data_IF_817727848062
#
_entry.id   IF_817727848062
#
_cell.length_a   1.000
_cell.length_b   1.000
_cell.length_c   1.000
_cell.angle_alpha   90.00
_cell.angle_beta   90.00
_cell.angle_gamma   90.00
#
_symmetry.space_group_name_H-M   'P 1'
#
loop_
_entity.id
_entity.type
_entity.pdbx_description
1 polymer ?
#
# COMPACT_ATOMS: atom_id res chain seq x y z
N UNK A 1 -40.42 -57.41 -7.07
CA UNK A 1 -40.66 -56.03 -7.96
C UNK A 1 -39.58 -56.70 -9.38
N UNK A 2 -40.22 -56.39 -10.41
CA UNK A 2 -39.73 -57.35 -12.03
C UNK A 2 -37.89 -56.76 -11.83
N UNK A 3 -37.29 -58.18 -11.94
CA UNK A 3 -35.88 -58.24 -11.67
C UNK A 3 -35.25 -57.09 -12.95
N UNK A 4 -35.93 -57.14 -13.83
CA UNK A 4 -35.32 -55.52 -14.92
C UNK A 4 -35.33 -54.41 -13.64
N UNK A 5 -36.25 -53.63 -13.37
CA UNK A 5 -36.42 -52.78 -12.51
C UNK A 5 -35.20 -52.39 -11.38
N UNK A 6 -34.96 -53.77 -11.09
CA UNK A 6 -33.40 -53.91 -10.04
C UNK A 6 -31.74 -53.17 -10.80
N UNK A 7 -31.63 -53.79 -12.07
CA UNK A 7 -30.74 -53.35 -12.56
C UNK A 7 -30.83 -52.21 -13.35
N UNK A 8 -31.90 -51.60 -13.76
CA UNK A 8 -32.04 -50.07 -14.60
C UNK A 8 -31.72 -49.19 -12.83
N UNK A 9 -31.86 -49.29 -11.54
CA UNK A 9 -31.68 -48.68 -10.34
C UNK A 9 -30.28 -48.82 -10.02
N UNK A 10 -29.60 -49.85 -9.74
CA UNK A 10 -28.59 -49.66 -9.60
C UNK A 10 -27.48 -49.45 -11.22
N UNK A 11 -28.10 -49.30 -12.18
CA UNK A 11 -27.25 -48.65 -13.53
C UNK A 11 -27.50 -47.13 -12.86
N UNK A 12 -28.80 -46.58 -12.56
CA UNK A 12 -28.59 -45.00 -12.16
C UNK A 12 -28.07 -44.80 -11.10
N UNK A 13 -27.88 -45.39 -10.43
CA UNK A 13 -26.95 -45.02 -8.54
C UNK A 13 -25.85 -45.21 -9.34
N UNK A 14 -25.00 -46.13 -10.13
CA UNK A 14 -23.57 -45.67 -10.52
C UNK A 14 -23.25 -44.63 -11.31
N UNK A 15 -24.78 -44.08 -12.29
CA UNK A 15 -24.11 -43.01 -12.79
C UNK A 15 -24.25 -41.85 -12.36
N UNK A 16 -25.10 -41.27 -11.30
CA UNK A 16 -25.22 -40.50 -9.91
C UNK A 16 -24.12 -40.56 -9.07
N UNK A 17 -23.33 -41.38 -8.77
CA UNK A 17 -22.13 -41.91 -8.06
C UNK A 17 -20.87 -40.97 -9.06
N UNK A 18 -20.79 -41.79 -10.22
CA UNK A 18 -19.93 -40.90 -11.54
C UNK A 18 -20.23 -39.48 -11.71
N UNK A 19 -21.38 -39.25 -11.69
CA UNK A 19 -21.91 -37.72 -11.81
C UNK A 19 -21.64 -36.63 -11.02
N UNK A 20 -21.63 -37.23 -9.57
CA UNK A 20 -21.14 -36.87 -8.56
C UNK A 20 -19.45 -36.19 -8.23
N UNK A 21 -18.93 -37.54 -8.82
CA UNK A 21 -17.38 -37.62 -8.87
C UNK A 21 -16.88 -36.13 -10.08
N UNK A 22 -17.66 -36.49 -10.67
CA UNK A 22 -17.48 -35.48 -12.19
C UNK A 22 -17.34 -34.17 -11.55
N UNK A 23 -18.37 -34.14 -10.79
CA UNK A 23 -18.51 -32.59 -10.72
C UNK A 23 -17.99 -32.42 -9.27
N UNK A 24 -17.52 -32.84 -8.20
CA UNK A 24 -16.87 -32.67 -7.30
C UNK A 24 -15.11 -32.64 -8.04
N UNK A 25 -14.82 -33.08 -8.54
CA UNK A 25 -13.24 -32.89 -9.10
C UNK A 25 -12.78 -31.35 -9.72
N UNK A 26 -13.79 -30.85 -10.45
CA UNK A 26 -13.26 -29.55 -10.26
C UNK A 26 -13.32 -28.56 -9.12
N UNK A 27 -14.06 -28.72 -8.34
CA UNK A 27 -14.25 -28.65 -7.23
C UNK A 27 -12.94 -28.36 -5.98
N UNK A 28 -12.49 -29.78 -6.33
CA UNK A 28 -11.63 -30.57 -4.68
C UNK A 28 -9.94 -29.57 -5.60
N UNK A 29 -10.07 -29.85 -7.02
CA UNK A 29 -8.78 -28.93 -7.13
C UNK A 29 -8.22 -27.15 -7.27
N UNK A 30 -9.78 -26.69 -7.34
CA UNK A 30 -9.96 -25.71 -6.75
C UNK A 30 -9.92 -25.30 -5.47
N UNK A 31 -10.12 -25.77 -4.42
CA UNK A 31 -9.97 -25.90 -3.25
C UNK A 31 -8.61 -25.97 -2.78
N UNK A 32 -8.27 -26.75 -3.36
CA UNK A 32 -6.79 -27.45 -3.19
C UNK A 32 -5.51 -26.25 -3.24
N UNK A 33 -5.80 -25.65 -4.79
CA UNK A 33 -5.04 -24.71 -5.54
C UNK A 33 -5.30 -23.49 -4.12
N UNK A 34 -6.70 -23.15 -3.98
CA UNK A 34 -7.02 -21.87 -3.23
C UNK A 34 -6.03 -22.20 -2.22
N UNK A 35 -5.96 -23.21 -1.32
CA UNK A 35 -5.77 -23.70 0.04
C UNK A 35 -3.96 -23.43 0.06
N UNK A 36 -3.68 -23.87 -0.83
CA UNK A 36 -1.99 -23.97 -1.47
C UNK A 36 -1.82 -22.56 -1.32
N UNK A 37 -2.51 -21.70 -2.05
CA UNK A 37 -2.09 -20.32 -2.43
C UNK A 37 -2.27 -19.66 -0.88
N UNK A 38 -3.29 -19.76 -0.38
CA UNK A 38 -3.56 -18.88 1.59
C UNK A 38 -2.31 -19.55 2.15
N UNK A 39 -1.98 -20.35 2.57
CA UNK A 39 -0.81 -21.79 3.02
C UNK A 39 0.42 -20.39 2.97
N UNK A 40 0.55 -20.21 1.12
CA UNK A 40 1.75 -19.77 1.10
C UNK A 40 1.88 -18.22 1.42
N UNK A 41 0.64 -17.77 1.21
CA UNK A 41 0.67 -16.22 1.61
C UNK A 41 0.84 -16.00 3.16
N UNK A 42 0.30 -17.12 3.84
CA UNK A 42 0.14 -16.91 5.34
C UNK A 42 1.28 -17.24 5.69
N UNK A 43 2.16 -18.38 5.19
CA UNK A 43 3.61 -18.43 5.63
C UNK A 43 4.82 -17.47 5.22
N UNK A 44 4.21 -16.35 4.56
CA UNK A 44 5.29 -15.13 3.78
C UNK A 44 5.72 -14.96 4.49
N UNK A 45 6.82 -14.52 4.83
CA UNK A 45 8.26 -13.71 5.43
C UNK A 45 8.18 -12.60 5.15
N UNK A 46 7.34 -12.09 3.38
CA UNK A 46 7.94 -11.03 2.44
C UNK A 46 7.01 -9.90 3.08
N UNK A 47 7.26 -8.73 3.54
CA UNK A 47 7.14 -6.93 3.62
C UNK A 47 7.82 -6.33 2.67
N UNK A 48 7.09 -6.21 1.21
CA UNK A 48 7.50 -5.18 0.47
C UNK A 48 7.00 -3.74 1.20
N UNK A 49 8.09 -2.67 0.41
CA UNK A 49 7.79 -1.54 0.57
C UNK A 49 7.64 -0.79 -0.47
N UNK A 50 6.48 -0.13 -0.66
CA UNK A 50 5.47 0.23 -2.02
C UNK A 50 5.56 1.57 -1.97
N UNK A 51 6.41 2.11 -2.97
CA UNK A 51 6.29 3.55 -2.79
C UNK A 51 5.36 3.70 -4.08
N UNK A 52 4.51 4.95 -3.69
CA UNK A 52 3.55 5.72 -5.08
C UNK A 52 4.25 7.13 -5.01
N UNK A 53 4.51 7.94 -6.50
CA UNK A 53 5.53 9.24 -6.44
C UNK A 53 4.48 10.03 -6.73
N UNK A 54 4.66 11.32 -6.69
CA UNK A 54 3.88 12.46 -6.74
C UNK A 54 3.24 13.07 -8.49
N UNK A 55 2.49 13.95 -8.44
CA UNK A 55 2.24 14.15 -9.96
C UNK A 55 3.09 14.46 -10.49
N UNK A 56 3.26 14.47 -12.30
CA UNK A 56 4.46 14.85 -13.16
C UNK A 56 5.86 13.52 -13.07
N UNK A 57 5.40 13.02 -11.82
CA UNK A 57 6.75 12.22 -11.92
C UNK A 57 6.76 10.72 -12.22
N UNK A 58 7.67 9.71 -12.92
CA UNK A 58 7.56 8.49 -13.32
C UNK A 58 7.74 7.87 -12.04
N UNK A 59 8.40 7.07 -12.43
CA UNK A 59 8.35 5.61 -11.39
C UNK A 59 10.40 5.58 -10.57
N UNK A 60 10.46 6.60 -11.82
CA UNK A 60 11.99 6.77 -11.46
C UNK A 60 12.70 7.74 -10.12
N UNK A 61 11.11 8.24 -9.57
CA UNK A 61 11.34 9.31 -8.31
C UNK A 61 12.19 9.45 -7.52
N UNK A 62 12.04 8.02 -6.90
CA UNK A 62 12.41 7.16 -6.11
C UNK A 62 14.29 6.65 -6.01
N UNK A 63 14.56 6.69 -7.89
CA UNK A 63 15.54 6.11 -7.43
C UNK A 63 17.07 6.52 -6.34
N UNK A 64 17.17 7.79 -6.72
CA UNK A 64 18.53 8.58 -5.86
C UNK A 64 17.78 8.00 -4.01
N UNK A 65 16.64 8.25 -3.76
CA UNK A 65 16.46 7.62 -2.63
C UNK A 65 16.69 6.53 -2.63
N UNK A 66 16.04 5.68 -2.99
CA UNK A 66 16.68 4.05 -2.91
C UNK A 66 17.86 3.64 -3.05
N UNK A 67 18.69 4.28 -4.09
CA UNK A 67 20.33 3.89 -3.82
C UNK A 67 20.67 4.24 -2.73
N UNK A 68 20.38 5.74 -2.13
CA UNK A 68 21.04 6.26 -1.03
C UNK A 68 20.68 5.21 0.27
N UNK A 69 19.19 4.80 0.16
CA UNK A 69 18.70 3.52 1.42
C UNK A 69 19.73 2.29 1.15
N UNK A 70 19.70 1.89 0.36
CA UNK A 70 20.88 0.66 -0.26
C UNK A 70 21.95 0.61 0.16
N UNK A 71 22.64 1.89 -0.05
CA UNK A 71 24.08 2.23 0.19
C UNK A 71 24.58 2.49 1.62
N UNK A 72 23.42 2.61 2.43
CA UNK A 72 24.08 2.62 3.97
C UNK A 72 23.40 1.46 4.70
N UNK A 73 22.89 0.79 4.05
CA UNK A 73 22.43 -0.75 4.57
C UNK A 73 23.87 -2.11 4.01
N UNK A 74 24.15 -2.27 4.89
CA UNK A 74 24.83 -4.09 4.63
C UNK A 74 23.89 -5.12 3.72
N UNK A 75 22.58 -4.81 3.77
CA UNK A 75 21.95 -5.94 3.21
C UNK A 75 21.03 -5.08 1.75
N UNK A 76 21.24 -4.91 0.50
CA UNK A 76 20.41 -4.23 -0.64
C UNK A 76 19.11 -4.76 -0.56
N UNK A 77 18.62 -4.17 -0.86
CA UNK A 77 16.87 -4.11 -1.53
C UNK A 77 16.82 -4.42 -2.83
N UNK A 78 15.89 -5.35 -3.39
CA UNK A 78 15.66 -5.28 -4.53
C UNK A 78 14.43 -4.20 -4.72
N UNK A 79 14.62 -3.67 -6.48
CA UNK A 79 13.86 -2.41 -6.91
C UNK A 79 12.95 -3.17 -7.81
N UNK A 80 11.33 -3.48 -7.77
CA UNK A 80 10.57 -3.56 -9.16
C UNK A 80 10.09 -1.93 -9.30
N UNK A 81 9.98 -1.68 -10.49
CA UNK A 81 9.20 -0.68 -10.95
C UNK A 81 7.78 -0.96 -11.75
N UNK A 82 6.89 -0.40 -11.46
CA UNK A 82 5.59 -0.82 -12.27
C UNK A 82 4.79 0.26 -12.35
N UNK A 83 5.03 0.34 -13.64
CA UNK A 83 3.59 1.57 -14.32
C UNK A 83 2.55 0.55 -14.93
N UNK A 84 1.18 1.33 -14.62
CA UNK A 84 0.30 1.20 -15.35
C UNK A 84 -0.38 2.29 -15.85
N UNK A 85 -0.92 1.62 -17.47
CA UNK A 85 -1.03 2.40 -18.65
C UNK A 85 -2.32 2.65 -18.37
N UNK A 86 -2.89 3.55 -19.09
CA UNK A 86 -4.28 4.41 -18.92
C UNK A 86 -5.10 3.28 -19.55
N UNK A 87 -4.79 2.65 -20.12
CA UNK A 87 -5.53 1.23 -20.79
C UNK A 87 -5.60 -0.01 -19.96
N UNK A 88 -5.42 -0.03 -18.19
CA UNK A 88 -5.57 -0.89 -17.59
C UNK A 88 -4.33 -2.07 -17.56
N UNK A 89 -2.93 -1.82 -18.39
CA UNK A 89 -2.07 -3.05 -18.35
C UNK A 89 -1.39 -2.64 -17.93
N UNK A 90 -0.55 -3.10 -17.32
CA UNK A 90 0.34 -2.97 -16.44
C UNK A 90 2.27 -3.24 -17.20
N UNK A 91 2.87 -2.69 -16.96
CA UNK A 91 4.45 -2.62 -17.19
C UNK A 91 5.28 -2.80 -16.30
N UNK A 92 6.42 -3.51 -16.62
CA UNK A 92 7.71 -3.74 -14.90
C UNK A 92 8.78 -3.94 -16.10
N UNK A 93 9.63 -3.42 -14.80
CA UNK A 93 11.36 -3.07 -14.98
C UNK A 93 12.25 -3.10 -13.99
N UNK A 94 13.05 -4.13 -13.80
CA UNK A 94 13.91 -4.66 -12.47
C UNK A 94 13.19 -5.89 -12.01
N UNK A 95 13.61 -6.26 -10.87
CA UNK A 95 13.33 -7.57 -10.61
C UNK A 95 12.99 -7.29 -9.04
N UNK A 96 12.72 -8.60 -8.49
CA UNK A 96 12.83 -9.18 -6.91
C UNK A 96 13.45 -9.97 -6.96
N UNK A 97 15.46 -10.32 -6.32
CA UNK A 97 15.39 -11.47 -5.79
C UNK A 97 14.88 -12.51 -4.73
N UNK A 98 15.24 -13.66 -5.37
CA UNK A 98 14.91 -14.85 -4.51
C UNK A 98 14.89 -14.60 -2.84
N UNK A 99 14.56 -14.83 -1.93
CA UNK A 99 14.35 -14.64 -0.27
C UNK A 99 14.67 -13.12 -0.26
N UNK A 100 14.09 -12.42 -1.23
CA UNK A 100 14.24 -10.69 -0.39
C UNK A 100 12.87 -10.80 0.09
N UNK A 101 13.29 -10.19 1.44
CA UNK A 101 12.24 -10.43 2.57
C UNK A 101 11.16 -8.80 2.41
N UNK A 102 11.98 -7.82 2.16
CA UNK A 102 11.94 -6.22 1.94
C UNK A 102 11.96 -5.70 0.84
N UNK A 103 11.53 -5.73 -0.09
CA UNK A 103 12.09 -5.48 -1.58
C UNK A 103 11.27 -4.04 -1.70
N UNK A 104 11.60 -3.59 -2.44
CA UNK A 104 11.13 -1.90 -2.61
C UNK A 104 10.48 -2.46 -3.80
N UNK A 105 9.29 -1.59 -4.16
CA UNK A 105 8.55 -1.74 -5.23
C UNK A 105 8.07 -0.30 -5.35
N UNK A 106 8.12 0.11 -6.38
CA UNK A 106 8.01 1.67 -7.23
C UNK A 106 6.91 1.37 -8.14
N UNK A 107 5.17 2.25 -7.54
CA UNK A 107 4.21 2.23 -8.92
C UNK A 107 3.82 3.42 -9.47
N UNK A 108 4.23 3.23 -10.30
CA UNK A 108 3.90 4.95 -11.29
C UNK A 108 2.79 4.71 -12.22
N UNK A 109 2.10 5.55 -12.47
CA UNK A 109 0.87 5.66 -13.54
C UNK A 109 1.47 6.68 -14.74
N UNK A 110 0.80 5.94 -15.94
CA UNK A 110 1.10 7.13 -17.21
C UNK A 110 -0.02 7.98 -17.41
N UNK A 111 -0.72 7.95 -16.20
CA UNK A 111 -1.36 9.87 -16.49
C UNK A 111 -0.97 9.78 -14.82
N UNK A 112 -0.35 10.24 -14.91
CA UNK A 112 0.51 10.80 -13.59
C UNK A 112 0.28 12.72 -13.55
N UNK A 113 -1.17 12.79 -13.64
CA UNK A 113 -1.58 14.32 -13.73
C UNK A 113 -2.53 14.82 -12.02
N UNK A 114 -2.24 15.67 -12.17
CA UNK A 114 -2.32 16.37 -10.75
C UNK A 114 -4.40 16.73 -10.67
N UNK A 115 -5.16 16.54 -9.76
CA UNK A 115 -6.30 16.59 -9.25
C UNK A 115 -6.97 15.70 -8.56
N UNK A 116 -8.39 16.05 -8.48
CA UNK A 116 -9.38 14.80 -7.84
C UNK A 116 -9.81 13.42 -8.52
N UNK A 117 -10.46 14.33 -9.58
CA UNK A 117 -10.78 13.22 -10.35
C UNK A 117 -9.45 12.41 -11.12
N UNK A 118 -8.11 12.53 -11.35
CA UNK A 118 -7.50 11.64 -11.61
C UNK A 118 -6.35 10.81 -10.55
N UNK A 119 -6.71 11.49 -9.30
CA UNK A 119 -6.78 10.74 -7.95
C UNK A 119 -7.47 9.22 -7.84
N UNK A 120 -8.31 9.57 -8.14
CA UNK A 120 -9.78 8.84 -8.30
C UNK A 120 -9.58 7.51 -9.08
N UNK A 121 -8.81 7.75 -10.10
CA UNK A 121 -8.31 7.07 -11.59
C UNK A 121 -7.12 6.25 -11.02
N UNK A 122 -5.92 7.27 -10.48
CA UNK A 122 -4.84 6.29 -10.21
C UNK A 122 -5.05 5.86 -8.80
N UNK A 123 -5.95 5.42 -7.68
CA UNK A 123 -6.66 4.74 -6.99
C UNK A 123 -6.78 3.64 -7.53
N UNK A 124 -7.74 3.33 -8.43
CA UNK A 124 -8.47 2.03 -8.90
C UNK A 124 -7.10 1.36 -9.68
N UNK A 125 -6.37 2.08 -10.59
CA UNK A 125 -5.11 1.59 -11.34
C UNK A 125 -4.12 1.11 -9.91
N UNK A 126 -4.21 2.12 -8.93
CA UNK A 126 -3.20 1.46 -8.35
C UNK A 126 -3.67 -0.09 -7.67
N UNK A 127 -5.23 -0.32 -7.43
CA UNK A 127 -5.84 -1.72 -7.06
C UNK A 127 -5.38 -2.86 -7.95
N UNK A 128 -5.40 -2.41 -9.27
CA UNK A 128 -4.91 -3.43 -10.51
C UNK A 128 -3.47 -3.82 -9.89
N UNK A 129 -2.88 -3.15 -9.75
CA UNK A 129 -1.27 -3.22 -10.04
C UNK A 129 -1.30 -3.73 -8.74
N UNK A 130 -1.66 -3.84 -7.48
CA UNK A 130 -1.46 -4.29 -5.86
C UNK A 130 -2.15 -5.93 -6.13
N UNK A 131 -3.51 -6.13 -6.90
CA UNK A 131 -3.84 -7.37 -6.98
C UNK A 131 -2.57 -8.25 -7.82
N UNK A 132 -2.10 -7.58 -8.83
CA UNK A 132 -0.86 -8.41 -9.79
C UNK A 132 -0.25 -8.91 -8.91
N UNK A 133 0.32 -7.49 -7.91
CA UNK A 133 1.69 -7.90 -7.20
C UNK A 133 1.53 -9.35 -6.01
N UNK A 134 0.14 -8.62 -5.54
CA UNK A 134 -0.44 -9.63 -4.36
C UNK A 134 -0.62 -11.44 -4.77
N UNK A 135 -0.72 -11.21 -6.05
CA UNK A 135 -0.86 -12.52 -6.86
C UNK A 135 0.29 -12.77 -7.10
N UNK A 136 1.54 -12.32 -7.42
CA UNK A 136 2.89 -12.79 -8.18
C UNK A 136 3.67 -13.16 -6.82
N UNK A 137 3.77 -12.11 -5.83
CA UNK A 137 4.73 -12.72 -4.56
C UNK A 137 4.13 -13.25 -3.91
N UNK A 138 2.63 -13.21 -3.10
CA UNK A 138 1.96 -13.60 -2.05
C UNK A 138 2.69 -13.41 -0.99
N UNK A 139 2.41 -11.71 -0.78
CA UNK A 139 3.03 -11.22 0.50
C UNK A 139 1.36 -11.27 1.57
N UNK A 140 1.74 -11.33 2.83
CA UNK A 140 0.65 -11.10 3.70
C UNK A 140 0.79 -10.05 4.58
N UNK A 141 1.67 -8.92 4.20
CA UNK A 141 1.71 -7.61 4.19
C UNK A 141 2.62 -7.01 3.92
N UNK A 142 2.47 -5.39 3.93
CA UNK A 142 3.73 -4.37 3.38
C UNK A 142 3.08 -3.18 4.04
N UNK A 143 4.27 -2.43 3.36
CA UNK A 143 4.58 -1.32 4.02
C UNK A 143 4.40 0.07 2.77
N UNK A 144 4.07 1.26 3.08
CA UNK A 144 3.38 2.23 1.97
C UNK A 144 4.08 3.79 2.19
N UNK A 145 4.91 4.17 1.42
CA UNK A 145 5.65 5.37 1.14
C UNK A 145 4.29 6.15 -0.05
N UNK A 146 4.02 6.77 0.25
CA UNK A 146 3.59 7.99 -0.84
C UNK A 146 3.75 9.54 -1.00
N UNK A 147 4.83 9.45 -1.84
CA UNK A 147 5.41 11.16 -1.78
C UNK A 147 3.62 11.80 -2.71
N UNK A 148 3.64 13.55 -2.35
CA UNK A 148 2.48 14.10 -2.70
C UNK A 148 1.28 13.53 -2.98
N UNK A 149 1.11 13.38 -4.61
CA UNK A 149 -0.33 12.83 -4.62
C UNK A 149 -0.04 11.53 -4.31
N UNK A 150 0.75 10.59 -4.34
CA UNK A 150 0.94 9.30 -3.95
C UNK A 150 0.42 8.70 -2.45
N UNK A 151 0.01 9.58 -1.50
CA UNK A 151 -0.35 9.59 -0.08
C UNK A 151 -1.80 9.78 -0.32
N UNK A 152 -2.68 10.61 -1.50
CA UNK A 152 -3.69 10.86 -1.62
C UNK A 152 -4.18 9.58 -2.21
N UNK A 153 -3.77 8.84 -2.82
CA UNK A 153 -3.69 7.81 -3.84
C UNK A 153 -3.85 6.74 -3.04
N UNK A 154 -3.35 6.59 -2.14
CA UNK A 154 -3.14 5.37 -0.79
C UNK A 154 -4.31 5.81 -0.27
N UNK A 155 -4.58 7.13 0.27
CA UNK A 155 -6.14 7.48 1.32
C UNK A 155 -6.80 6.93 0.40
N UNK A 156 -7.34 7.22 -0.69
CA UNK A 156 -7.74 6.74 -1.58
C UNK A 156 -8.35 5.53 -2.03
N UNK A 157 -7.48 4.86 -1.79
CA UNK A 157 -7.14 2.96 -2.17
C UNK A 157 -7.80 2.38 -0.86
N UNK A 158 -7.32 2.82 -0.24
CA UNK A 158 -7.46 2.14 1.59
C UNK A 158 -8.85 2.53 1.92
N UNK A 159 -9.85 3.59 1.31
CA UNK A 159 -10.79 3.57 1.76
C UNK A 159 -11.54 2.77 0.77
N UNK A 160 -11.69 2.51 -0.52
CA UNK A 160 -12.50 2.27 -1.87
C UNK A 160 -12.11 1.23 -1.85
N UNK A 161 -10.97 0.34 -2.01
CA UNK A 161 -10.44 -0.67 -2.82
C UNK A 161 -9.43 -2.02 -1.90
N UNK A 162 -9.32 -1.22 -0.49
CA UNK A 162 -8.40 -2.20 0.38
C UNK A 162 -9.26 -2.76 1.24
N UNK A 163 -10.20 -3.75 0.48
CA UNK A 163 -11.48 -4.56 1.90
C UNK A 163 -10.59 -6.21 1.48
N UNK A 164 -9.95 -6.51 2.46
CA UNK A 164 -9.24 -7.83 2.43
C UNK A 164 -8.64 -8.24 3.59
N UNK A 165 -8.27 -9.07 4.08
CA UNK A 165 -8.72 -10.23 5.45
C UNK A 165 -7.23 -10.82 5.41
N UNK A 166 -6.65 -11.04 4.07
CA UNK A 166 -5.38 -12.08 3.87
C UNK A 166 -4.17 -11.22 3.77
N UNK A 167 -3.99 -9.92 3.91
CA UNK A 167 -3.42 -9.01 3.46
C UNK A 167 -3.10 -7.29 4.69
N UNK A 168 -2.31 -7.52 5.74
CA UNK A 168 -2.12 -5.63 6.45
C UNK A 168 -1.36 -4.99 5.58
N UNK A 169 -1.87 -3.98 5.86
CA UNK A 169 -1.18 -2.81 5.72
C UNK A 169 -0.41 -2.12 7.10
N UNK A 170 1.16 -2.55 6.99
CA UNK A 170 1.21 -2.41 8.23
C UNK A 170 1.88 -0.71 8.58
N UNK A 171 2.49 -0.29 7.93
CA UNK A 171 2.89 1.16 8.06
C UNK A 171 2.54 2.12 6.93
N UNK A 172 2.01 3.63 6.60
CA UNK A 172 1.60 4.41 5.97
C UNK A 172 2.82 5.57 6.22
N UNK A 173 3.74 5.93 5.82
CA UNK A 173 4.05 7.25 5.67
C UNK A 173 4.04 8.12 4.28
N UNK A 174 3.40 9.51 4.44
CA UNK A 174 3.09 10.36 3.42
C UNK A 174 3.81 11.67 3.72
N UNK A 175 4.54 11.97 2.20
CA UNK A 175 4.95 12.74 2.19
C UNK A 175 4.95 14.23 1.54
N UNK A 176 4.85 14.97 2.18
CA UNK A 176 3.86 16.39 1.20
C UNK A 176 3.07 16.13 0.97
N UNK A 177 1.69 15.33 1.21
CA UNK A 177 0.39 14.50 0.97
C UNK A 177 -0.40 16.17 0.96
N UNK A 178 -1.02 16.89 -0.17
CA UNK A 178 -2.08 17.96 0.01
C UNK A 178 -2.97 17.30 0.19
N UNK A 179 -4.07 17.03 1.46
CA UNK A 179 -4.94 16.23 1.77
C UNK A 179 -6.35 17.40 1.32
N UNK A 180 -5.88 18.48 1.66
CA UNK A 180 -6.89 20.11 1.46
C UNK A 180 -6.38 20.80 -0.20
N UNK A 181 -5.98 19.81 -0.71
CA UNK A 181 -4.89 20.12 -2.03
C UNK A 181 -4.51 21.67 -1.53
N UNK A 182 -4.59 23.07 -2.37
CA UNK A 182 -4.20 24.30 -2.68
C UNK A 182 -4.86 25.24 -1.08
N UNK A 183 -5.67 24.46 -0.04
CA UNK A 183 -6.60 25.36 0.72
C UNK A 183 -5.30 25.63 1.78
N UNK A 184 -5.52 27.21 2.60
CA UNK A 184 -4.72 27.35 3.06
C UNK A 184 -5.36 27.59 4.43
N UNK A 185 -6.67 27.13 4.88
CA UNK A 185 -7.57 26.78 6.07
C UNK A 185 -7.75 25.47 6.34
N UNK A 186 -7.53 24.88 8.04
CA UNK A 186 -8.17 24.22 8.18
C UNK A 186 -10.15 24.15 8.38
N UNK A 187 -10.48 25.04 8.63
CA UNK A 187 -12.04 25.41 8.17
C UNK A 187 -12.95 25.15 7.48
N UNK A 188 -12.12 25.22 6.09
CA UNK A 188 -12.46 25.27 4.74
C UNK A 188 -12.22 23.81 4.35
N UNK A 189 -12.47 22.48 3.89
CA UNK A 189 -12.73 21.50 3.71
C UNK A 189 -13.12 20.96 2.01
N UNK A 190 -12.44 21.10 1.26
CA UNK A 190 -12.76 20.63 -0.46
C UNK A 190 -13.17 19.75 -0.12
N UNK A 191 -14.01 19.43 -1.10
CA UNK A 191 -14.85 17.79 -1.64
C UNK A 191 -14.02 16.76 -1.68
N UNK A 192 -12.68 17.09 -1.83
CA UNK A 192 -11.86 15.68 -1.82
C UNK A 192 -11.59 15.21 0.11
N UNK A 193 -11.24 16.43 0.66
CA UNK A 193 -11.10 16.36 2.13
C UNK A 193 -12.14 15.56 2.79
N UNK A 194 -13.31 16.25 2.33
CA UNK A 194 -14.36 16.10 2.89
C UNK A 194 -15.12 14.72 2.04
N UNK A 195 -14.63 13.99 1.27
CA UNK A 195 -14.98 12.67 0.80
C UNK A 195 -13.92 11.35 1.80
N UNK A 196 -12.49 11.99 1.92
CA UNK A 196 -11.86 11.29 2.70
C UNK A 196 -12.34 11.07 4.10
N UNK A 197 -12.45 11.96 5.02
CA UNK A 197 -12.88 12.44 6.34
C UNK A 197 -14.49 11.49 6.52
N UNK A 198 -15.16 11.58 5.41
CA UNK A 198 -15.99 10.79 5.18
C UNK A 198 -16.42 9.30 5.14
N UNK A 199 -15.09 8.72 4.50
CA UNK A 199 -15.27 7.63 4.25
C UNK A 199 -13.92 6.61 5.13
N UNK A 200 -13.55 7.47 5.92
CA UNK A 200 -12.27 7.19 6.91
C UNK A 200 -12.22 5.97 7.76
N UNK A 201 -13.21 5.30 7.59
CA UNK A 201 -13.97 4.16 8.81
C UNK A 201 -13.54 3.00 8.00
N UNK A 202 -13.36 2.85 6.94
CA UNK A 202 -12.94 1.84 6.03
C UNK A 202 -11.21 1.67 6.28
N UNK A 203 -10.43 2.81 6.56
CA UNK A 203 -9.11 2.39 6.86
C UNK A 203 -8.95 1.62 7.85
N UNK A 204 -7.68 0.55 7.38
CA UNK A 204 -7.48 0.02 8.50
C UNK A 204 -7.80 0.07 9.96
N UNK A 205 -7.91 -0.03 11.20
CA UNK A 205 -7.45 0.25 12.42
C UNK A 205 -6.08 0.18 12.92
N UNK A 206 -5.59 -0.94 12.47
CA UNK A 206 -4.22 -1.81 12.61
C UNK A 206 -3.21 -0.62 12.02
N UNK A 207 -3.42 -0.12 11.11
CA UNK A 207 -2.08 0.84 10.77
C UNK A 207 -2.00 1.89 11.32
N UNK A 208 -0.29 2.33 10.79
CA UNK A 208 0.19 3.36 11.92
C UNK A 208 0.69 4.29 10.49
N UNK A 209 0.65 5.17 11.10
CA UNK A 209 0.87 6.39 9.46
C UNK A 209 1.31 7.36 10.10
N UNK A 210 2.37 7.62 9.16
CA UNK A 210 3.65 9.25 9.85
C UNK A 210 3.32 9.98 8.68
N UNK A 211 2.85 11.55 8.78
CA UNK A 211 2.10 12.22 7.85
C UNK A 211 3.92 13.21 8.10
N UNK A 212 4.79 13.08 6.93
CA UNK A 212 5.99 14.21 6.95
C UNK A 212 4.96 15.50 6.25
N UNK A 213 5.49 16.57 6.83
CA UNK A 213 5.16 18.23 6.46
C UNK A 213 6.50 18.36 6.07
N UNK A 214 6.70 19.05 4.90
CA UNK A 214 7.69 19.68 4.40
C UNK A 214 7.30 21.31 4.52
N UNK A 215 8.19 22.25 4.82
CA UNK A 215 8.10 23.27 4.96
C UNK A 215 9.08 24.40 5.12
N UNK A 216 9.57 25.00 3.85
CA UNK A 216 10.31 25.68 3.54
C UNK A 216 10.58 26.90 4.48
N UNK A 217 9.21 27.73 4.62
CA UNK A 217 9.34 28.78 5.48
C UNK A 217 8.03 28.90 6.99
N UNK A 218 7.18 27.70 7.12
CA UNK A 218 6.85 27.26 8.10
C UNK A 218 5.14 26.78 7.33
N UNK A 219 4.99 27.85 6.44
CA UNK A 219 3.67 28.16 5.53
C UNK A 219 3.51 26.92 4.49
N UNK A 220 4.35 26.18 3.87
CA UNK A 220 4.60 25.88 2.41
C UNK A 220 5.48 25.32 2.15
N UNK A 221 5.72 24.00 1.06
CA UNK A 221 6.87 23.22 0.83
C UNK A 221 7.67 23.91 -0.48
N UNK A 222 6.83 25.01 -0.55
CA UNK A 222 6.88 25.29 -2.32
C UNK A 222 5.87 25.70 -3.13
N UNK A 223 5.01 24.21 -2.83
CA UNK A 223 3.73 23.55 -4.11
C UNK A 223 2.64 23.66 -3.08
N UNK A 224 3.04 23.31 -1.75
CA UNK A 224 1.72 22.68 -1.23
C UNK A 224 2.05 23.35 0.40
N UNK A 225 0.47 24.08 0.63
CA UNK A 225 0.54 24.56 1.83
C UNK A 225 0.58 23.66 3.04
N UNK A 226 1.14 23.75 4.27
CA UNK A 226 1.27 23.06 5.45
C UNK A 226 0.19 22.69 6.33
N UNK A 227 -0.89 23.56 6.28
CA UNK A 227 -2.17 23.08 6.94
C UNK A 227 -2.83 22.17 5.81
N UNK A 228 -2.28 22.20 4.16
CA UNK A 228 -3.25 21.01 3.42
C UNK A 228 -2.70 19.67 3.62
N UNK A 229 -1.33 19.85 4.30
CA UNK A 229 -0.70 18.31 4.56
C UNK A 229 -1.25 17.97 5.88
N UNK A 230 -1.46 18.87 6.74
CA UNK A 230 -1.98 18.71 8.26
C UNK A 230 -3.56 18.63 8.07
N UNK A 231 -3.97 18.44 7.80
CA UNK A 231 -5.39 18.45 7.45
C UNK A 231 -5.85 16.47 6.96
N UNK A 232 -4.51 15.82 6.99
CA UNK A 232 -4.73 14.06 7.28
C UNK A 232 -5.15 14.00 8.56
N UNK A 233 -5.18 14.93 9.58
CA UNK A 233 -5.53 14.53 11.01
C UNK A 233 -6.84 14.04 10.98
N UNK A 234 -7.68 14.84 10.16
CA UNK A 234 -8.94 14.57 10.23
C UNK A 234 -9.64 13.53 9.62
N UNK A 235 -8.40 12.70 8.69
CA UNK A 235 -8.99 11.41 7.94
C UNK A 235 -8.12 10.30 9.02
N UNK A 236 -6.83 10.43 9.74
CA UNK A 236 -5.87 9.25 10.41
C UNK A 236 -6.22 9.66 11.91
N UNK A 237 -6.56 10.39 12.55
CA UNK A 237 -6.46 10.81 13.90
C UNK A 237 -7.50 10.12 14.55
N UNK A 238 -7.36 8.82 16.06
CA UNK A 238 -8.63 8.35 16.34
C UNK A 238 -9.37 7.14 15.22
N UNK A 239 -9.18 6.64 13.90
CA UNK A 239 -9.24 5.92 13.21
C UNK A 239 -7.69 4.59 13.42
N UNK A 240 -6.76 5.30 12.61
CA UNK A 240 -5.37 4.39 12.61
C UNK A 240 -5.01 3.74 14.29
N UNK A 241 -4.25 2.95 14.06
CA UNK A 241 -3.90 3.05 15.93
C UNK A 241 -3.20 4.15 16.01
N UNK A 242 -2.12 4.27 15.31
CA UNK A 242 -1.00 5.70 15.44
C UNK A 242 -1.44 6.58 14.72
N UNK A 243 -1.30 7.70 14.65
CA UNK A 243 -0.83 8.84 13.61
C UNK A 243 0.19 9.89 14.15
N UNK A 244 1.21 10.17 13.41
CA UNK A 244 2.15 10.87 14.29
C UNK A 244 2.97 11.70 12.77
N UNK A 245 2.61 13.25 13.42
CA UNK A 245 2.90 14.25 12.27
C UNK A 245 4.46 14.42 12.53
N UNK A 246 5.21 14.95 11.90
CA UNK A 246 6.27 15.14 11.50
C UNK A 246 6.66 16.29 10.59
N UNK A 247 7.36 17.48 11.44
CA UNK A 247 7.35 18.58 10.43
C UNK A 247 8.88 18.66 10.13
N UNK A 248 9.13 18.85 8.54
CA UNK A 248 10.38 18.89 8.13
C UNK A 248 10.76 20.24 7.51
N UNK A 249 11.83 21.39 8.04
CA UNK A 249 12.17 22.37 8.06
C UNK A 249 13.21 22.57 7.01
N UNK A 250 13.58 23.38 6.35
CA UNK A 250 14.92 24.26 5.72
C UNK A 250 14.55 24.16 4.69
N UNK A 251 15.75 24.82 3.36
CA UNK A 251 16.12 25.02 2.38
C UNK A 251 15.56 23.69 1.57
N UNK A 252 15.88 22.29 2.22
CA UNK A 252 16.01 21.31 1.75
C UNK A 252 15.13 20.57 1.07
N UNK A 253 13.81 21.18 1.95
CA UNK A 253 12.37 20.94 2.06
C UNK A 253 11.49 20.91 1.22
N UNK A 254 11.99 21.70 -0.36
CA UNK A 254 11.31 21.60 -0.89
C UNK A 254 10.13 20.64 -1.49
N UNK A 255 9.46 20.83 -2.50
CA UNK A 255 8.47 19.77 -2.65
C UNK A 255 9.18 18.73 -3.29
N UNK A 256 9.74 19.13 -4.40
CA UNK A 256 10.25 18.09 -5.34
C UNK A 256 11.05 17.69 -4.23
N UNK A 257 11.93 18.13 -3.46
CA UNK A 257 13.54 17.12 -3.25
C UNK A 257 12.84 16.72 -2.21
N UNK A 258 11.58 16.71 -1.70
CA UNK A 258 12.05 15.69 0.03
C UNK A 258 12.28 14.90 0.33
N UNK A 259 11.35 13.76 -1.55
CA UNK A 259 11.80 12.57 -1.39
C UNK A 259 13.56 11.98 -1.40
N UNK A 260 14.65 13.05 -1.65
CA UNK A 260 15.94 12.40 -1.79
C UNK A 260 16.58 13.48 -0.69
N UNK A 261 16.02 14.32 0.56
CA UNK A 261 16.17 14.83 1.36
C UNK A 261 16.45 13.78 2.82
N UNK A 262 18.10 14.32 3.80
CA UNK A 262 18.56 13.21 4.35
C UNK A 262 17.67 13.08 5.33
N UNK A 263 17.19 13.78 5.91
CA UNK A 263 16.21 13.74 7.07
C UNK A 263 14.61 12.65 6.80
N UNK A 264 14.24 12.80 5.49
CA UNK A 264 13.09 12.32 5.40
C UNK A 264 13.91 10.38 5.15
N UNK A 265 15.38 10.82 4.46
CA UNK A 265 15.63 8.87 4.37
C UNK A 265 15.77 8.61 5.94
N UNK A 266 16.27 9.54 6.85
CA UNK A 266 16.40 8.72 8.45
C UNK A 266 15.19 8.88 8.66
N UNK A 267 14.02 8.91 8.79
CA UNK A 267 12.40 8.76 8.61
C UNK A 267 12.36 7.60 8.12
N UNK A 268 12.67 7.15 6.98
CA UNK A 268 11.75 6.32 6.41
C UNK A 268 12.79 5.04 6.80
N UNK A 269 14.13 5.31 7.01
CA UNK A 269 14.79 4.08 7.96
C UNK A 269 14.64 3.42 9.42
N UNK A 270 14.19 4.65 9.60
CA UNK A 270 13.63 4.89 11.10
C UNK A 270 12.33 4.11 11.39
N UNK A 271 11.37 4.53 10.71
CA UNK A 271 9.52 4.89 10.81
C UNK A 271 9.58 3.46 9.95
N UNK A 272 9.94 3.35 9.03
CA UNK A 272 9.27 2.45 8.25
C UNK A 272 10.44 0.99 8.03
N UNK A 273 11.45 1.11 8.30
CA UNK A 273 12.65 -0.23 7.42
C UNK A 273 12.90 -0.58 8.60
N UNK A 274 13.18 -0.04 10.17
CA UNK A 274 13.70 -0.53 11.46
C UNK A 274 12.42 -1.40 11.96
N UNK A 275 12.96 -2.85 12.03
CA UNK A 275 12.08 -3.86 12.67
C UNK A 275 12.13 -3.38 14.26
N UNK A 276 11.13 -2.98 14.39
CA UNK A 276 10.77 -2.49 16.40
C UNK A 276 11.27 -3.43 16.85
N UNK A 277 12.51 -3.45 17.66
CA UNK A 277 12.68 -4.03 19.06
C UNK A 277 11.51 -3.90 20.03
N UNK A 278 10.77 -5.12 19.90
CA UNK A 278 10.15 -4.60 21.40
C UNK A 278 10.79 -3.81 22.23
N UNK A 279 10.18 -2.84 22.81
CA UNK A 279 10.01 -1.78 24.02
C UNK A 279 10.28 -2.67 25.05
N UNK A 280 11.51 -3.04 25.09
CA UNK A 280 12.05 -3.88 26.56
C UNK A 280 11.47 -2.32 27.59
N UNK A 281 10.59 -3.38 28.53
CA UNK A 281 9.85 -2.76 29.68
C UNK A 281 11.20 -2.26 30.51
N UNK A 282 11.08 -0.77 30.11
CA UNK A 282 11.92 0.18 31.12
C UNK A 282 11.00 0.01 32.56
N UNK A 283 10.96 -1.14 33.24
CA UNK A 283 10.13 -0.91 35.01
C UNK A 283 11.37 -1.92 34.90
N UNK A 284 12.44 -2.00 35.77
CA UNK A 284 13.24 -2.18 36.98
C UNK A 284 14.43 -1.01 36.87
N UNK A 285 14.15 -0.53 37.77
CA UNK A 285 15.59 -0.67 39.15
C UNK A 285 16.77 0.44 39.03
N UNK A 286 17.12 1.48 40.19
CA UNK A 286 18.21 2.35 40.56
C UNK A 286 17.44 3.69 40.25
N UNK A 287 17.49 4.68 40.84
CA UNK A 287 17.90 5.07 42.21
C UNK A 287 16.88 5.97 42.93
#
# INVERSE_FOLDING_TARGET
>A
MPRNVKKWSIIFLIASLVGIGILAWPSIQWMHKNVTAISKRHDSNMSPVIFIPGSSATQNRFDGLIDKLNDRRGKRHSLLKVTVHTNDRISYSGSIRPRDNEPFIVVGFENNKDGYSNIKKQAKWFSIAFNALAKKYQFNNFKAIGHSNGGLVYTMYLENYFNRDDISIKKLMTIGSPYNFSETSLSHKTQMLSDFIKQRKKIPKTLSVYSIIGTQNFDNDGIVPARSAEAGKYIYQGQAQHYTEITVTGNDAQHSDLPQNQQIINLIEQYILAKNKPRDDQNQDTH
#
